data_IF_085532937789
#
_entry.id   IF_085532937789
#
_cell.length_a   1.000
_cell.length_b   1.000
_cell.length_c   1.000
_cell.angle_alpha   90.00
_cell.angle_beta   90.00
_cell.angle_gamma   90.00
#
_symmetry.space_group_name_H-M   'P 1'
#
loop_
_entity.id
_entity.type
_entity.pdbx_description
1 polymer ?
#
# COMPACT_ATOMS: atom_id res chain seq x y z
N UNK A 1 -8.61 -0.91 -6.19
CA UNK A 1 -7.62 0.19 -6.76
C UNK A 1 -7.66 1.47 -5.76
N UNK A 2 -7.20 0.92 -4.22
CA UNK A 2 -6.99 2.38 -3.87
C UNK A 2 -5.30 2.22 -3.77
N UNK A 3 -4.76 2.90 -4.46
CA UNK A 3 -3.05 3.62 -3.93
C UNK A 3 -3.38 3.79 -2.40
N UNK A 4 -2.19 3.74 -2.20
CA UNK A 4 -1.79 4.50 -0.73
C UNK A 4 -1.12 5.78 -0.99
N UNK A 5 -1.47 6.32 -2.30
CA UNK A 5 -1.73 8.17 -2.55
C UNK A 5 -3.05 8.49 -2.69
N UNK A 6 -3.32 8.29 -1.67
CA UNK A 6 -3.78 9.50 -0.87
C UNK A 6 -3.13 10.09 0.07
N UNK A 7 -2.62 11.62 -0.78
CA UNK A 7 -1.81 12.41 0.18
C UNK A 7 -3.03 12.74 1.26
N UNK A 8 -2.21 12.46 2.47
CA UNK A 8 -3.55 12.78 3.48
C UNK A 8 -3.17 14.68 3.76
N UNK A 9 -3.96 15.19 2.91
CA UNK A 9 -4.02 16.23 3.18
C UNK A 9 -5.06 16.86 4.41
N UNK A 10 -4.15 17.03 5.60
CA UNK A 10 -4.40 16.69 6.76
C UNK A 10 -4.43 18.57 6.96
N UNK A 11 -5.51 19.13 6.58
CA UNK A 11 -5.50 20.59 7.30
C UNK A 11 -5.10 21.04 8.13
N UNK A 12 -3.41 21.21 8.57
CA UNK A 12 -3.19 21.54 10.38
C UNK A 12 -3.12 23.50 9.94
N UNK A 13 -4.25 23.62 11.08
CA UNK A 13 -4.51 25.01 11.18
C UNK A 13 -3.52 25.55 12.40
N UNK A 14 -2.54 26.55 12.69
CA UNK A 14 -1.79 26.81 13.62
C UNK A 14 -2.24 27.93 14.12
N UNK A 15 -2.52 27.87 15.73
CA UNK A 15 -3.01 28.72 16.92
C UNK A 15 -2.01 29.27 17.17
N UNK A 16 -1.62 30.56 17.26
CA UNK A 16 -0.94 31.92 17.97
C UNK A 16 -1.79 32.53 19.09
N UNK A 17 -1.05 32.94 20.06
CA UNK A 17 -1.59 33.76 21.34
C UNK A 17 -0.73 35.05 20.76
N UNK A 18 -1.28 36.24 20.67
CA UNK A 18 -0.51 37.36 19.95
C UNK A 18 -0.84 38.55 20.95
N UNK A 19 -0.03 39.63 21.12
CA UNK A 19 0.10 40.70 21.66
C UNK A 19 -0.70 41.90 20.90
N UNK A 20 -1.46 42.80 21.69
CA UNK A 20 -2.07 43.47 20.63
C UNK A 20 -1.51 44.73 19.76
N UNK A 21 -0.42 44.48 19.71
CA UNK A 21 0.82 45.22 18.35
C UNK A 21 1.01 44.35 17.16
N UNK A 22 1.06 42.96 17.63
CA UNK A 22 1.47 42.19 16.58
C UNK A 22 -0.01 41.78 15.98
N UNK A 23 -1.30 41.64 16.10
CA UNK A 23 -2.64 41.28 16.17
C UNK A 23 -2.18 41.98 14.17
N UNK A 24 -2.33 43.40 14.30
CA UNK A 24 -2.08 43.81 12.76
C UNK A 24 -1.83 43.04 11.89
N UNK A 25 -0.28 42.88 11.74
CA UNK A 25 0.44 42.01 11.12
C UNK A 25 0.14 40.66 10.74
N UNK A 26 -0.84 40.16 12.07
CA UNK A 26 -1.31 38.64 11.63
C UNK A 26 -2.51 38.40 10.59
N UNK A 27 -3.48 39.67 11.38
CA UNK A 27 -4.25 39.89 10.29
C UNK A 27 -4.21 40.30 8.99
N UNK A 28 -3.23 41.05 8.38
CA UNK A 28 -3.40 41.02 6.80
C UNK A 28 -2.05 40.20 6.27
N UNK A 29 -1.73 38.95 7.16
CA UNK A 29 -1.08 37.58 6.37
C UNK A 29 -2.06 37.08 5.68
N UNK A 30 -2.03 37.03 4.17
CA UNK A 30 -2.44 36.27 3.35
C UNK A 30 -3.21 34.78 3.78
N UNK A 31 -2.33 33.91 4.52
CA UNK A 31 -3.30 32.52 5.17
C UNK A 31 -4.02 32.82 6.92
N UNK A 32 -4.20 34.20 6.75
CA UNK A 32 -4.90 34.45 8.49
C UNK A 32 -6.77 34.16 8.43
N UNK A 33 -7.19 32.85 9.16
CA UNK A 33 -8.65 32.51 9.12
C UNK A 33 -9.07 33.20 10.17
N UNK A 34 -8.83 33.63 10.82
CA UNK A 34 -9.16 34.20 12.28
C UNK A 34 -8.96 34.93 13.54
N UNK A 35 -9.41 35.85 14.24
CA UNK A 35 -8.74 36.35 15.51
C UNK A 35 -9.86 36.53 16.19
N UNK A 36 -9.83 35.93 17.92
CA UNK A 36 -10.59 36.42 18.58
C UNK A 36 -9.81 36.73 20.04
N UNK A 37 -10.04 37.57 20.67
CA UNK A 37 -9.29 38.20 21.70
C UNK A 37 -10.26 37.60 23.17
N UNK A 38 -8.83 37.34 23.85
CA UNK A 38 -8.96 36.38 25.33
C UNK A 38 -9.27 37.28 26.40
N UNK A 39 -7.83 38.50 26.04
CA UNK A 39 -8.03 39.29 27.21
C UNK A 39 -7.56 40.83 26.62
N UNK A 40 -7.36 41.95 27.68
CA UNK A 40 -7.50 43.44 27.09
C UNK A 40 -5.82 43.29 26.10
N UNK A 41 -5.12 42.62 26.57
CA UNK A 41 -3.34 42.48 25.55
C UNK A 41 -3.31 40.96 24.83
N UNK A 42 -4.62 40.52 24.87
CA UNK A 42 -3.82 39.11 24.57
C UNK A 42 -5.12 38.21 23.36
N UNK A 43 -4.79 38.11 22.25
CA UNK A 43 -5.67 37.39 21.52
C UNK A 43 -5.05 36.42 20.64
N UNK A 44 -6.16 35.72 20.20
CA UNK A 44 -5.85 34.28 19.69
C UNK A 44 -5.64 34.45 18.19
N UNK A 45 -4.65 34.24 17.33
CA UNK A 45 -5.13 34.09 15.62
C UNK A 45 -4.86 33.04 15.27
N UNK A 46 -5.74 32.71 14.70
CA UNK A 46 -5.55 31.25 13.75
C UNK A 46 -5.09 31.61 12.23
N UNK A 47 -4.32 30.83 11.75
CA UNK A 47 -3.60 30.89 10.79
C UNK A 47 -3.46 28.96 9.99
N UNK A 48 -3.88 29.42 8.42
CA UNK A 48 -3.72 28.32 7.52
C UNK A 48 -2.30 27.99 7.25
N UNK A 49 -1.80 26.75 7.91
CA UNK A 49 -0.46 26.65 6.77
C UNK A 49 -0.74 26.50 5.68
N UNK A 50 -0.02 27.35 4.60
CA UNK A 50 -0.19 26.73 3.41
C UNK A 50 0.88 25.19 3.15
N UNK A 51 0.06 24.64 2.37
CA UNK A 51 0.05 23.10 2.77
C UNK A 51 1.74 22.24 2.67
N UNK A 52 1.59 21.73 4.26
CA UNK A 52 2.66 21.23 4.68
C UNK A 52 2.99 20.27 3.55
N UNK A 53 3.99 19.98 2.30
CA UNK A 53 4.48 19.42 1.86
C UNK A 53 4.76 17.95 2.62
N UNK A 54 4.50 16.87 2.77
CA UNK A 54 4.90 15.92 3.46
C UNK A 54 5.86 15.40 2.99
N UNK A 55 6.80 15.48 3.61
CA UNK A 55 8.09 14.66 4.15
C UNK A 55 7.67 13.83 4.79
N UNK A 56 7.23 12.58 4.09
CA UNK A 56 7.72 11.34 4.66
C UNK A 56 9.21 11.50 4.67
N UNK A 57 9.32 10.93 5.82
CA UNK A 57 10.80 10.91 6.22
C UNK A 57 11.27 9.67 5.63
N UNK A 58 12.70 9.57 5.00
CA UNK A 58 13.40 8.34 4.64
C UNK A 58 12.94 7.46 5.38
N UNK A 59 12.91 7.03 6.71
CA UNK A 59 12.41 6.21 7.88
C UNK A 59 11.23 5.82 7.75
N UNK A 60 10.13 6.24 6.71
CA UNK A 60 8.60 5.85 6.72
C UNK A 60 9.02 5.29 5.28
N UNK A 61 9.34 6.15 4.42
CA UNK A 61 9.66 4.92 3.11
C UNK A 61 10.18 3.77 3.12
N UNK A 62 11.26 3.52 4.29
CA UNK A 62 12.20 2.13 4.31
C UNK A 62 11.37 1.38 5.48
N UNK A 63 10.72 1.46 6.05
CA UNK A 63 9.88 0.99 7.01
C UNK A 63 8.87 0.19 5.93
N UNK A 64 7.53 1.19 5.29
CA UNK A 64 6.81 0.57 4.15
C UNK A 64 7.25 -0.44 3.33
N UNK A 65 8.39 0.03 3.02
CA UNK A 65 9.36 -0.96 1.63
C UNK A 65 9.72 -2.15 2.49
N UNK A 66 10.58 -2.14 3.46
CA UNK A 66 10.94 -3.89 4.30
C UNK A 66 9.57 -4.45 4.53
N UNK A 67 8.70 -3.87 5.28
CA UNK A 67 7.44 -4.62 5.57
C UNK A 67 6.58 -4.99 4.23
N UNK A 68 6.25 -4.06 3.23
CA UNK A 68 6.29 -5.13 1.79
C UNK A 68 6.96 -5.62 1.43
N UNK A 69 8.43 -6.22 1.10
CA UNK A 69 9.43 -7.25 1.35
C UNK A 69 9.20 -8.22 2.30
N UNK A 70 9.13 -8.37 3.33
CA UNK A 70 7.98 -9.01 4.21
C UNK A 70 7.81 -9.75 3.67
N UNK A 71 5.92 -9.40 3.98
CA UNK A 71 4.79 -9.79 3.48
C UNK A 71 5.08 -11.09 2.03
N UNK A 72 5.98 -10.38 1.27
CA UNK A 72 6.38 -10.90 -0.34
C UNK A 72 6.85 -12.32 0.20
N UNK A 73 7.90 -12.07 1.03
CA UNK A 73 8.56 -12.98 1.21
C UNK A 73 8.12 -14.32 2.53
N UNK A 74 7.21 -14.20 3.34
CA UNK A 74 6.61 -14.62 3.71
C UNK A 74 5.53 -15.34 3.10
N UNK A 75 4.79 -14.87 2.01
CA UNK A 75 3.58 -15.24 0.78
C UNK A 75 4.73 -16.48 0.16
N UNK A 76 6.04 -16.25 -0.35
CA UNK A 76 6.62 -17.27 -1.19
C UNK A 76 7.24 -18.83 -0.35
N UNK A 77 7.21 -18.06 1.18
CA UNK A 77 8.26 -19.25 1.36
C UNK A 77 6.98 -20.22 2.16
N UNK A 78 6.22 -19.69 3.19
CA UNK A 78 5.74 -20.17 3.68
C UNK A 78 4.12 -20.50 3.48
N UNK A 79 3.80 -19.86 2.19
CA UNK A 79 3.06 -20.25 1.09
C UNK A 79 3.17 -21.53 0.22
N UNK A 80 3.69 -19.98 -1.35
CA UNK A 80 4.09 -21.30 -2.16
C UNK A 80 4.91 -22.28 -1.99
N UNK A 81 6.09 -22.08 -1.37
CA UNK A 81 7.06 -23.36 -1.44
C UNK A 81 6.82 -24.75 -0.57
N UNK A 82 5.45 -24.77 0.08
CA UNK A 82 4.75 -25.27 0.81
C UNK A 82 3.78 -26.00 -0.11
N UNK A 83 3.14 -25.59 -0.75
CA UNK A 83 1.88 -26.00 -1.62
C UNK A 83 2.08 -26.04 -2.96
N UNK A 84 3.33 -25.85 -3.31
CA UNK A 84 3.56 -26.05 -5.18
C UNK A 84 4.60 -26.67 -5.30
N UNK A 85 5.06 -27.27 -6.25
CA UNK A 85 5.71 -28.03 -6.76
C UNK A 85 6.85 -27.28 -7.50
N UNK A 86 7.70 -27.11 -6.51
CA UNK A 86 9.04 -25.84 -6.67
C UNK A 86 9.89 -26.52 -7.89
N UNK A 87 9.61 -27.41 -8.70
CA UNK A 87 9.98 -28.04 -9.66
C UNK A 87 9.47 -27.20 -11.22
N UNK A 88 8.24 -27.01 -10.79
CA UNK A 88 7.30 -26.67 -11.94
C UNK A 88 6.91 -25.24 -12.28
N UNK A 89 7.37 -24.69 -10.94
CA UNK A 89 7.10 -22.94 -11.30
C UNK A 89 8.79 -22.05 -11.15
N UNK A 90 8.52 -21.09 -11.96
CA UNK A 90 10.24 -19.98 -11.59
C UNK A 90 9.88 -19.11 -11.71
N UNK A 91 10.20 -18.01 -11.23
CA UNK A 91 9.73 -16.88 -10.78
C UNK A 91 10.75 -15.64 -11.82
N UNK A 92 10.26 -15.27 -12.68
CA UNK A 92 10.59 -14.55 -13.99
C UNK A 92 11.18 -12.62 -13.21
N UNK A 93 10.10 -12.28 -12.84
CA UNK A 93 10.50 -11.01 -12.58
C UNK A 93 9.07 -10.70 -11.43
N UNK A 94 10.13 -9.60 -10.53
CA UNK A 94 9.30 -9.00 -9.70
C UNK A 94 9.84 -7.67 -9.26
N UNK A 95 8.49 -6.71 -9.30
CA UNK A 95 8.28 -5.24 -9.44
C UNK A 95 7.53 -4.99 -7.88
N UNK A 96 7.54 -3.45 -7.99
CA UNK A 96 7.03 -3.10 -6.56
C UNK A 96 6.10 -3.43 -5.85
N UNK A 97 5.02 -4.10 -6.63
CA UNK A 97 3.64 -4.49 -6.43
C UNK A 97 3.39 -5.85 -6.97
N UNK A 98 4.01 -6.42 -7.56
CA UNK A 98 4.06 -7.59 -8.50
C UNK A 98 4.64 -9.00 -8.20
N UNK A 99 4.56 -10.29 -8.74
CA UNK A 99 5.46 -11.27 -9.02
C UNK A 99 5.04 -11.90 -9.89
N UNK A 100 5.69 -11.91 -11.08
CA UNK A 100 5.62 -13.06 -12.71
C UNK A 100 6.16 -13.97 -12.26
N UNK A 101 5.42 -15.05 -12.34
CA UNK A 101 5.67 -16.58 -11.99
C UNK A 101 5.75 -17.20 -13.11
N UNK A 102 6.75 -18.50 -14.36
CA UNK A 102 6.35 -19.18 -14.74
C UNK A 102 5.71 -20.27 -14.34
N UNK A 103 4.92 -21.20 -15.12
CA UNK A 103 4.63 -22.08 -14.60
C UNK A 103 4.29 -23.53 -15.20
N UNK A 104 4.58 -24.51 -15.46
CA UNK A 104 4.69 -25.05 -16.24
C UNK A 104 3.15 -26.10 -15.86
N UNK A 105 2.21 -25.83 -17.01
CA UNK A 105 1.16 -26.31 -17.72
C UNK A 105 1.08 -27.60 -17.35
N UNK A 106 -0.26 -28.45 -17.35
CA UNK A 106 -0.46 -29.37 -17.93
C UNK A 106 -1.19 -29.57 -19.36
N UNK A 107 -0.16 -30.25 -20.33
CA UNK A 107 -0.85 -30.27 -21.70
C UNK A 107 -2.04 -30.65 -21.85
N UNK A 108 -2.90 -31.48 -21.05
CA UNK A 108 -4.04 -31.60 -20.85
C UNK A 108 -5.46 -30.88 -20.68
N UNK A 109 -4.86 -30.12 -20.25
CA UNK A 109 -6.00 -29.01 -19.39
C UNK A 109 -5.59 -27.30 -20.25
N UNK A 110 -6.77 -26.69 -20.19
CA UNK A 110 -6.63 -25.56 -20.65
C UNK A 110 -5.90 -24.58 -20.17
N UNK A 111 -5.70 -23.57 -20.63
CA UNK A 111 -4.96 -22.57 -20.24
C UNK A 111 -5.37 -21.29 -18.74
N UNK A 112 -6.45 -21.97 -18.41
CA UNK A 112 -6.68 -21.00 -16.91
C UNK A 112 -6.95 -22.16 -16.35
N UNK A 113 -5.86 -22.97 -15.99
CA UNK A 113 -5.04 -23.95 -14.91
C UNK A 113 -4.93 -23.25 -13.84
N UNK A 114 -4.02 -21.79 -14.21
CA UNK A 114 -2.95 -20.88 -13.63
C UNK A 114 -2.35 -21.53 -12.22
N UNK A 115 -2.67 -21.61 -11.08
CA UNK A 115 -1.70 -22.24 -9.79
C UNK A 115 -1.94 -23.94 -9.50
N UNK A 116 -3.64 -24.38 -10.17
CA UNK A 116 -3.88 -25.31 -9.84
C UNK A 116 -3.24 -26.79 -10.66
N UNK A 117 -2.26 -26.10 -12.23
CA UNK A 117 -1.33 -26.92 -12.64
C UNK A 117 -0.07 -27.34 -11.49
N UNK A 118 -0.27 -26.96 -10.49
CA UNK A 118 1.46 -27.06 -10.00
C UNK A 118 1.04 -27.38 -8.66
N UNK A 119 -0.38 -27.66 -8.24
CA UNK A 119 -0.23 -27.38 -6.97
C UNK A 119 -0.10 -29.21 -6.43
N UNK A 120 0.75 -28.92 -5.10
CA UNK A 120 0.84 -30.03 -4.40
C UNK A 120 0.07 -30.49 -3.18
N UNK A 121 -0.20 -29.64 -2.39
CA UNK A 121 -0.81 -29.55 -1.55
C UNK A 121 -2.31 -28.78 -1.46
N UNK A 122 -2.93 -29.27 -1.78
CA UNK A 122 -4.56 -28.34 -2.15
C UNK A 122 -4.83 -28.19 -0.73
N UNK A 123 -4.70 -29.00 -0.04
CA UNK A 123 -5.68 -28.96 1.66
C UNK A 123 -4.73 -27.86 2.30
N UNK A 124 -3.43 -27.96 2.10
CA UNK A 124 -2.72 -26.54 3.25
C UNK A 124 -3.18 -25.47 2.18
N UNK A 125 -2.89 -25.01 0.89
CA UNK A 125 -3.69 -24.05 0.34
C UNK A 125 -4.74 -23.29 0.81
N UNK A 126 -5.86 -24.77 0.50
CA UNK A 126 -7.29 -24.18 1.06
C UNK A 126 -7.33 -23.38 2.44
N UNK A 127 -6.59 -24.03 3.33
CA UNK A 127 -6.77 -23.58 4.93
C UNK A 127 -5.67 -22.12 4.91
N UNK A 128 -4.40 -22.22 4.40
CA UNK A 128 -3.33 -20.96 4.42
C UNK A 128 -3.92 -19.70 3.60
N UNK A 129 -4.72 -20.12 2.69
CA UNK A 129 -5.05 -19.12 1.20
C UNK A 129 -4.94 -17.83 2.20
N UNK A 130 -5.91 -17.81 2.60
CA UNK A 130 -6.64 -16.67 3.13
C UNK A 130 -6.12 -15.64 4.22
N UNK A 131 -5.26 -16.45 4.72
CA UNK A 131 -4.32 -15.31 5.47
C UNK A 131 -3.41 -14.00 5.02
N UNK A 132 -3.25 -14.79 3.10
CA UNK A 132 -2.07 -13.66 2.61
C UNK A 132 -3.54 -13.32 1.50
N UNK A 133 -4.45 -13.83 1.09
CA UNK A 133 -5.35 -13.45 -0.32
C UNK A 133 -6.33 -12.82 0.70
N UNK A 134 -7.67 -11.84 -0.21
CA UNK A 134 -8.05 -10.89 0.46
C UNK A 134 -9.25 -12.42 0.09
N UNK A 135 -9.88 -12.26 1.20
CA UNK A 135 -11.78 -13.11 1.74
C UNK A 135 -12.81 -11.91 0.78
N UNK A 136 -13.34 -12.14 -0.47
CA UNK A 136 -14.24 -11.43 -0.26
C UNK A 136 -15.14 -11.27 0.63
N UNK A 137 -15.60 -12.49 1.45
CA UNK A 137 -16.51 -12.39 2.05
C UNK A 137 -16.03 -11.84 3.94
N UNK A 138 -15.05 -11.10 3.86
CA UNK A 138 -14.86 -10.40 5.20
C UNK A 138 -14.66 -8.79 4.82
N UNK A 139 -14.67 -8.36 5.96
CA UNK A 139 -14.40 -7.06 5.63
C UNK A 139 -13.55 -6.15 5.75
N UNK A 140 -13.59 -4.60 5.38
CA UNK A 140 -12.86 -3.59 4.75
C UNK A 140 -11.64 -3.18 5.99
N UNK A 141 -10.58 -4.17 6.75
CA UNK A 141 -10.10 -4.46 7.49
C UNK A 141 -8.68 -5.03 6.58
N UNK A 142 -9.47 -5.95 5.36
CA UNK A 142 -8.60 -6.99 4.57
C UNK A 142 -7.77 -6.32 3.75
N UNK A 143 -7.70 -4.72 3.17
CA UNK A 143 -7.09 -3.81 2.30
C UNK A 143 -5.58 -4.26 2.05
N UNK A 144 -4.93 -4.88 3.41
CA UNK A 144 -3.17 -5.39 3.06
C UNK A 144 -3.21 -6.61 2.45
N UNK A 145 -3.86 -7.29 2.10
CA UNK A 145 -3.40 -8.49 1.39
C UNK A 145 -3.43 -7.86 -0.21
N UNK A 146 -2.60 -9.72 -0.61
CA UNK A 146 -1.98 -9.56 -2.26
C UNK A 146 -3.41 -9.94 -2.91
N UNK A 147 -3.80 -9.11 -3.52
CA UNK A 147 -5.31 -8.50 -4.47
C UNK A 147 -5.84 -9.58 -4.92
N UNK A 148 -5.14 -10.42 -5.91
CA UNK A 148 -5.75 -11.34 -7.14
C UNK A 148 -4.20 -12.04 -7.89
N UNK A 149 -4.41 -12.90 -8.01
CA UNK A 149 -3.97 -13.45 -9.23
C UNK A 149 -4.56 -13.44 -10.68
N UNK A 150 -3.33 -12.83 -11.69
CA UNK A 150 -3.70 -13.53 -13.02
C UNK A 150 -2.86 -13.73 -14.28
N UNK A 151 -3.41 -13.61 -14.96
CA UNK A 151 -3.07 -14.25 -16.27
C UNK A 151 -2.55 -13.14 -17.29
N UNK A 152 -1.23 -13.26 -17.34
CA UNK A 152 -0.60 -12.47 -18.28
C UNK A 152 0.01 -12.51 -19.45
N UNK A 153 -0.01 -14.14 -19.90
CA UNK A 153 0.55 -14.79 -21.46
C UNK A 153 0.49 -15.66 -21.54
N UNK A 154 0.53 -16.46 -22.45
CA UNK A 154 0.09 -17.65 -22.88
C UNK A 154 0.96 -18.18 -24.28
N UNK A 155 1.94 -19.33 -24.03
CA UNK A 155 2.83 -19.25 -25.81
C UNK A 155 4.16 -19.72 -25.39
N UNK A 156 4.70 -20.53 -26.16
CA UNK A 156 6.13 -20.74 -26.19
C UNK A 156 7.05 -19.68 -26.43
N UNK A 157 7.05 -18.72 -26.78
CA UNK A 157 7.73 -17.56 -26.61
C UNK A 157 7.88 -16.47 -25.90
N UNK A 158 8.72 -17.03 -24.34
CA UNK A 158 9.11 -15.67 -23.52
C UNK A 158 10.09 -14.76 -24.61
N UNK A 159 9.66 -13.67 -25.17
CA UNK A 159 10.43 -12.61 -25.22
C UNK A 159 10.61 -11.62 -24.54
N UNK A 160 11.61 -11.55 -23.73
CA UNK A 160 12.31 -10.94 -22.89
C UNK A 160 13.16 -9.78 -23.39
N UNK A 161 12.49 -8.37 -23.66
CA UNK A 161 12.83 -7.46 -24.19
C UNK A 161 13.81 -6.90 -22.61
#
# INVERSE_FOLDING_TARGET
MRQYDTLNAVKFGKIQLLEKADIFIAQHHPNHIGSRCISANTFVVQIKLKTAIWFTSLQIRVFTLDNAKYWRLNYIYNLMYKCLDSKRFHFVLADTNSIYIAIAGDPNKDCHQQLEAVMSDKQFYEKHVHQYLHDPNKDIYDQKKIHKFGLENEGYEFTSL
#
